data_IF_291419446527
#
_entry.id   IF_291419446527
#
_cell.length_a   1.000
_cell.length_b   1.000
_cell.length_c   1.000
_cell.angle_alpha   90.00
_cell.angle_beta   90.00
_cell.angle_gamma   90.00
#
_symmetry.space_group_name_H-M   'P 1'
#
loop_
_entity.id
_entity.type
_entity.pdbx_description
1 polymer ?
#
# COMPACT_ATOMS: atom_id res chain seq x y z
N UNK A 1 4.90 -22.96 -6.13
CA UNK A 1 4.76 -24.09 -6.25
C UNK A 1 5.85 -24.96 -7.10
N UNK A 2 5.44 -25.10 -8.10
CA UNK A 2 6.04 -25.19 -9.77
C UNK A 2 8.00 -25.13 -9.25
N UNK A 3 7.89 -23.73 -9.32
CA UNK A 3 9.24 -23.07 -9.50
C UNK A 3 9.95 -24.51 -7.75
N UNK A 4 9.58 -24.40 -7.19
CA UNK A 4 10.08 -24.97 -5.61
C UNK A 4 10.38 -26.29 -6.28
N UNK A 5 9.25 -26.72 -6.71
CA UNK A 5 9.21 -28.06 -7.22
C UNK A 5 11.01 -28.50 -8.42
N UNK A 6 10.68 -27.73 -9.23
CA UNK A 6 12.13 -28.13 -9.88
C UNK A 6 13.27 -27.84 -9.16
N UNK A 7 12.82 -26.90 -8.47
CA UNK A 7 14.83 -26.39 -7.81
C UNK A 7 15.08 -27.89 -7.05
N UNK A 8 13.76 -28.06 -6.14
CA UNK A 8 13.72 -29.28 -5.36
C UNK A 8 14.72 -30.15 -5.94
N UNK A 9 14.41 -31.00 -7.73
CA UNK A 9 14.62 -31.78 -8.60
C UNK A 9 16.08 -31.63 -9.22
N UNK A 10 15.71 -30.40 -9.74
CA UNK A 10 17.51 -30.14 -10.34
C UNK A 10 18.63 -30.32 -9.07
N UNK A 11 18.04 -29.85 -7.49
CA UNK A 11 19.21 -29.85 -6.74
C UNK A 11 19.58 -31.29 -6.21
N UNK A 12 18.38 -32.21 -6.80
CA UNK A 12 18.60 -33.55 -6.04
C UNK A 12 19.51 -34.44 -7.04
N UNK A 13 19.18 -33.93 -8.16
CA UNK A 13 20.67 -34.03 -9.33
C UNK A 13 21.70 -33.68 -9.17
N UNK A 14 22.40 -32.39 -8.66
CA UNK A 14 23.50 -32.15 -8.48
C UNK A 14 24.23 -32.59 -7.16
N UNK A 15 23.08 -33.16 -6.19
CA UNK A 15 23.55 -33.31 -4.69
C UNK A 15 22.58 -34.17 -4.24
N UNK A 16 22.48 -35.54 -4.88
CA UNK A 16 21.86 -36.72 -4.68
C UNK A 16 21.72 -36.64 -2.71
N UNK A 17 22.39 -36.88 -2.16
CA UNK A 17 22.80 -37.15 -0.60
C UNK A 17 22.06 -35.83 0.29
N UNK A 18 21.87 -34.04 -0.31
CA UNK A 18 21.65 -32.93 -0.09
C UNK A 18 19.59 -33.15 0.74
N UNK A 19 19.63 -33.54 1.76
CA UNK A 19 18.45 -33.37 2.50
C UNK A 19 17.49 -32.04 2.15
N UNK A 20 16.05 -31.76 1.84
CA UNK A 20 15.44 -31.07 1.52
C UNK A 20 14.37 -30.81 2.47
N UNK A 21 14.12 -30.09 3.02
CA UNK A 21 13.20 -29.74 4.17
C UNK A 21 12.29 -28.77 3.68
N UNK A 22 10.65 -29.10 3.69
CA UNK A 22 9.70 -27.81 3.01
C UNK A 22 9.36 -27.22 4.31
N UNK A 23 8.74 -26.08 4.41
CA UNK A 23 8.16 -25.84 5.51
C UNK A 23 7.09 -24.78 5.29
N UNK A 24 6.36 -24.08 6.19
CA UNK A 24 5.73 -22.99 5.95
C UNK A 24 3.54 -23.15 5.62
N UNK A 25 3.17 -22.68 5.77
CA UNK A 25 1.47 -22.34 5.56
C UNK A 25 1.23 -22.84 4.12
N UNK A 26 1.59 -23.19 2.95
CA UNK A 26 1.14 -23.77 2.02
C UNK A 26 1.54 -25.36 2.36
N UNK A 27 2.56 -25.81 2.28
CA UNK A 27 2.79 -27.13 2.67
C UNK A 27 2.40 -27.86 3.99
N UNK A 28 1.52 -27.30 4.94
CA UNK A 28 1.12 -27.41 6.24
C UNK A 28 -0.46 -27.84 5.95
N UNK A 29 -1.25 -27.50 4.59
CA UNK A 29 -2.52 -27.72 4.35
C UNK A 29 -2.68 -28.80 3.90
N UNK A 30 -1.61 -29.54 2.51
CA UNK A 30 -1.62 -30.55 1.97
C UNK A 30 -0.25 -30.64 1.58
N UNK A 31 0.63 -31.58 2.70
CA UNK A 31 1.85 -32.34 2.93
C UNK A 31 1.52 -33.49 1.64
N UNK A 32 0.76 -33.91 1.64
CA UNK A 32 0.79 -35.26 0.75
C UNK A 32 1.51 -34.49 -0.60
N UNK A 33 1.17 -33.58 -0.93
CA UNK A 33 1.85 -32.84 -2.65
C UNK A 33 3.02 -32.42 -2.63
N UNK A 34 3.69 -32.96 -1.81
CA UNK A 34 5.01 -32.26 -1.61
C UNK A 34 6.03 -33.60 -1.30
N UNK A 35 5.49 -35.01 -1.90
CA UNK A 35 6.76 -35.95 -1.88
C UNK A 35 7.79 -35.88 -2.43
N UNK A 36 8.32 -34.79 -3.48
CA UNK A 36 9.51 -34.72 -3.87
C UNK A 36 10.37 -34.14 -2.72
N UNK A 37 9.90 -33.53 -1.60
CA UNK A 37 10.99 -33.27 -0.48
C UNK A 37 11.22 -34.66 0.61
N UNK A 38 12.07 -34.37 0.68
CA UNK A 38 12.40 -35.63 1.96
C UNK A 38 11.42 -35.68 3.25
N UNK A 39 11.44 -34.40 3.66
CA UNK A 39 10.85 -33.93 4.81
C UNK A 39 9.60 -32.58 4.42
N UNK A 40 8.77 -32.63 5.11
CA UNK A 40 8.08 -31.31 4.89
C UNK A 40 7.54 -30.79 6.82
N UNK A 41 7.44 -30.11 7.28
CA UNK A 41 7.40 -29.34 8.08
C UNK A 41 6.08 -28.49 8.16
N UNK A 42 5.18 -29.61 8.76
CA UNK A 42 3.61 -28.63 9.00
C UNK A 42 3.42 -27.87 10.37
N UNK A 43 2.85 -26.51 10.33
CA UNK A 43 3.11 -25.86 11.76
C UNK A 43 4.39 -25.04 11.67
N UNK A 44 4.46 -24.85 12.94
CA UNK A 44 5.78 -23.95 13.67
C UNK A 44 7.19 -24.87 13.08
N UNK A 45 8.06 -24.06 12.50
CA UNK A 45 9.54 -25.34 12.25
C UNK A 45 10.14 -25.04 13.33
N UNK A 46 10.68 -24.03 14.50
CA UNK A 46 11.61 -23.30 15.21
C UNK A 46 11.84 -24.15 15.95
N UNK A 47 10.83 -25.06 16.12
CA UNK A 47 11.49 -26.75 17.37
C UNK A 47 12.14 -27.23 16.98
N UNK A 48 10.80 -28.19 15.87
CA UNK A 48 10.67 -29.29 15.18
C UNK A 48 11.95 -29.21 13.97
N UNK A 49 12.33 -28.47 13.34
CA UNK A 49 13.85 -28.46 12.32
C UNK A 49 15.02 -28.76 13.37
N UNK A 50 14.87 -27.93 14.58
CA UNK A 50 16.49 -27.95 15.47
C UNK A 50 16.26 -29.73 15.65
N UNK A 51 15.01 -29.72 16.00
CA UNK A 51 14.84 -31.69 16.87
C UNK A 51 15.25 -31.92 15.16
N UNK A 52 14.94 -32.07 14.09
CA UNK A 52 15.35 -32.95 13.22
C UNK A 52 16.31 -33.08 12.99
N UNK A 53 16.85 -32.16 12.49
CA UNK A 53 18.27 -32.26 12.76
C UNK A 53 19.83 -32.71 13.30
N UNK A 54 18.88 -32.34 14.81
CA UNK A 54 20.03 -33.11 15.73
C UNK A 54 19.32 -34.57 15.95
N UNK A 55 18.74 -35.01 15.19
CA UNK A 55 18.23 -36.62 15.25
C UNK A 55 17.46 -37.15 15.87
N UNK A 56 16.98 -35.89 16.77
CA UNK A 56 15.29 -36.27 18.52
C UNK A 56 14.13 -36.96 17.78
N UNK A 57 14.09 -36.44 16.14
CA UNK A 57 13.24 -36.83 15.07
C UNK A 57 13.12 -37.32 14.52
N UNK A 58 12.26 -38.26 13.72
CA UNK A 58 12.30 -38.62 12.15
C UNK A 58 11.22 -39.18 11.39
N UNK A 59 11.00 -38.63 10.16
CA UNK A 59 9.62 -39.02 9.33
C UNK A 59 9.57 -37.58 8.15
N UNK A 60 9.05 -38.38 7.84
CA UNK A 60 8.57 -37.56 6.32
C UNK A 60 7.56 -36.15 6.63
N UNK A 61 6.72 -36.22 7.54
CA UNK A 61 5.98 -35.88 7.44
C UNK A 61 6.17 -35.12 8.94
N UNK A 62 6.48 -34.28 9.42
CA UNK A 62 6.69 -33.40 10.78
C UNK A 62 5.77 -32.68 10.86
N UNK A 63 5.23 -32.81 12.92
CA UNK A 63 4.10 -31.87 12.79
C UNK A 63 5.04 -30.52 14.23
N UNK A 64 5.03 -29.61 13.34
CA UNK A 64 5.12 -28.15 14.18
C UNK A 64 4.23 -27.90 15.53
N UNK A 65 4.99 -27.45 16.54
CA UNK A 65 4.31 -26.60 17.91
C UNK A 65 4.38 -25.64 18.07
N UNK A 66 3.24 -24.77 18.14
CA UNK A 66 3.65 -23.42 18.66
C UNK A 66 4.57 -23.14 19.74
N UNK A 67 5.48 -22.05 19.32
CA UNK A 67 6.27 -21.72 20.49
C UNK A 67 5.52 -20.63 21.20
N UNK A 68 6.40 -19.85 22.57
CA UNK A 68 6.50 -18.58 23.42
C UNK A 68 7.09 -17.97 22.25
N UNK A 69 6.26 -16.58 21.68
CA UNK A 69 7.34 -16.03 20.80
C UNK A 69 8.55 -15.08 22.09
N UNK A 70 8.50 -14.61 22.84
CA UNK A 70 9.80 -14.42 23.55
C UNK A 70 10.71 -15.26 23.50
N UNK A 71 10.47 -16.60 23.38
CA UNK A 71 11.44 -17.38 22.99
C UNK A 71 12.76 -17.60 21.81
N UNK A 72 12.08 -16.90 21.32
CA UNK A 72 12.47 -16.86 19.73
C UNK A 72 14.12 -15.91 19.98
N UNK A 73 14.55 -16.17 18.84
CA UNK A 73 15.72 -15.32 19.13
C UNK A 73 15.37 -13.90 18.11
N UNK A 74 16.02 -13.11 18.13
CA UNK A 74 15.35 -11.86 17.20
C UNK A 74 16.00 -12.24 15.44
N UNK A 75 15.46 -11.79 14.98
CA UNK A 75 15.40 -12.65 13.38
C UNK A 75 16.51 -12.31 12.32
N UNK A 76 17.29 -11.01 13.08
CA UNK A 76 18.11 -9.73 11.94
C UNK A 76 19.22 -9.93 12.46
N UNK A 77 20.18 -10.15 12.38
CA UNK A 77 22.08 -9.97 12.45
C UNK A 77 21.84 -8.31 12.37
N UNK A 78 23.27 -7.86 13.06
CA UNK A 78 23.27 -6.30 12.46
C UNK A 78 23.88 -6.24 11.57
N UNK A 79 24.67 -7.35 10.50
CA UNK A 79 25.02 -7.50 9.15
C UNK A 79 23.62 -7.06 8.44
N UNK A 80 22.69 -7.89 8.50
CA UNK A 80 21.12 -7.85 7.45
C UNK A 80 20.66 -6.62 7.92
N UNK A 81 20.71 -6.01 9.07
CA UNK A 81 20.06 -4.79 9.13
C UNK A 81 20.73 -3.68 8.47
N UNK A 82 21.99 -3.59 8.20
CA UNK A 82 22.79 -2.84 7.37
C UNK A 82 22.39 -3.10 5.97
N UNK A 83 22.92 -4.42 5.10
CA UNK A 83 22.42 -4.62 4.20
C UNK A 83 20.62 -4.31 3.58
N UNK A 84 20.19 -4.62 4.59
CA UNK A 84 18.54 -4.45 4.24
C UNK A 84 17.92 -2.36 4.54
N UNK A 85 18.70 -2.08 5.23
CA UNK A 85 18.58 -0.86 5.92
C UNK A 85 17.08 0.11 4.98
N UNK A 86 17.23 0.31 3.82
CA UNK A 86 16.66 1.18 2.47
C UNK A 86 15.87 0.06 2.11
N UNK A 87 15.36 -1.30 2.85
CA UNK A 87 14.36 -1.77 1.68
C UNK A 87 13.48 -2.08 2.97
N UNK A 88 12.11 -2.57 2.59
CA UNK A 88 11.07 -3.26 3.62
C UNK A 88 11.39 -4.26 3.88
N UNK A 89 11.38 -4.08 5.63
CA UNK A 89 12.06 -5.64 7.04
C UNK A 89 10.48 -5.40 7.29
N UNK A 90 10.46 -6.82 7.69
CA UNK A 90 9.34 -7.36 8.03
C UNK A 90 9.66 -7.95 9.60
N UNK A 91 8.51 -7.77 10.47
CA UNK A 91 8.90 -8.14 11.68
C UNK A 91 7.37 -8.41 12.26
N UNK A 92 7.48 -9.36 13.45
CA UNK A 92 6.38 -10.23 13.91
C UNK A 92 6.38 -9.60 15.27
N UNK A 93 5.48 -8.62 15.79
CA UNK A 93 5.15 -8.61 16.90
C UNK A 93 4.48 -9.69 18.17
N UNK A 94 3.57 -10.15 16.90
CA UNK A 94 2.29 -11.37 17.64
C UNK A 94 2.27 -12.45 16.30
N UNK A 95 1.60 -13.34 16.72
CA UNK A 95 1.28 -14.54 15.63
C UNK A 95 -0.01 -15.32 16.14
N UNK A 96 -1.01 -14.97 14.91
CA UNK A 96 -2.33 -15.16 14.78
C UNK A 96 -3.34 -14.34 14.97
N UNK A 97 -4.73 -14.71 14.96
CA UNK A 97 -5.55 -13.38 14.36
C UNK A 97 -7.12 -13.76 15.68
N UNK A 98 -7.41 -12.75 15.81
CA UNK A 98 -8.89 -13.08 17.03
C UNK A 98 -10.06 -13.21 15.99
N UNK A 99 -10.04 -12.40 14.25
CA UNK A 99 -11.09 -12.76 13.75
C UNK A 99 -11.07 -14.12 12.75
N UNK A 100 -12.21 -14.85 12.42
CA UNK A 100 -12.35 -16.02 11.76
C UNK A 100 -12.41 -15.89 10.16
N UNK A 101 -12.50 -15.02 9.77
CA UNK A 101 -12.16 -14.14 7.94
C UNK A 101 -12.50 -15.45 6.99
N UNK A 102 -13.33 -15.93 6.45
CA UNK A 102 -13.32 -17.32 5.78
C UNK A 102 -12.06 -17.64 4.15
N UNK A 103 -11.51 -16.60 4.01
CA UNK A 103 -10.97 -16.50 3.04
C UNK A 103 -8.96 -15.82 3.29
N UNK A 104 -8.92 -16.22 4.82
CA UNK A 104 -7.99 -15.35 5.54
C UNK A 104 -7.07 -16.97 5.97
N UNK A 105 -6.03 -17.23 5.84
CA UNK A 105 -4.93 -18.28 6.45
C UNK A 105 -4.97 -18.25 8.14
N UNK A 106 -4.80 -16.93 8.54
CA UNK A 106 -4.35 -16.56 10.03
C UNK A 106 -5.90 -16.85 10.94
N UNK A 107 -7.24 -17.34 10.31
CA UNK A 107 -8.22 -17.83 10.91
C UNK A 107 -8.21 -19.01 11.22
N UNK A 108 -7.15 -20.07 10.99
CA UNK A 108 -6.76 -21.22 10.96
C UNK A 108 -6.11 -21.41 12.52
N UNK A 109 -4.92 -20.41 12.70
CA UNK A 109 -4.70 -20.46 14.09
C UNK A 109 -5.97 -20.15 14.88
N UNK A 110 -6.19 -20.70 16.20
CA UNK A 110 -7.07 -20.17 16.78
C UNK A 110 -6.05 -18.98 18.58
N UNK A 111 -7.21 -18.45 18.35
CA UNK A 111 -6.08 -16.64 19.71
C UNK A 111 -4.75 -16.19 18.47
N UNK A 112 -4.09 -15.92 19.77
CA UNK A 112 -2.83 -14.59 19.89
C UNK A 112 -1.67 -14.39 20.61
N UNK A 113 -1.11 -14.84 20.16
CA UNK A 113 0.04 -14.76 21.11
C UNK A 113 1.20 -13.60 20.72
N UNK A 114 1.40 -12.98 21.44
CA UNK A 114 2.38 -12.01 21.55
C UNK A 114 3.54 -11.78 22.05
N UNK A 115 4.33 -11.19 21.46
CA UNK A 115 6.05 -10.68 22.35
C UNK A 115 5.78 -9.99 23.50
N UNK A 116 6.91 -10.16 24.55
CA UNK A 116 6.54 -9.03 25.73
C UNK A 116 6.89 -7.27 25.15
N UNK A 117 5.99 -6.65 25.42
CA UNK A 117 6.29 -5.28 25.25
C UNK A 117 7.82 -5.15 25.49
N UNK A 118 8.05 -5.01 26.31
CA UNK A 118 9.78 -4.86 26.38
C UNK A 118 10.76 -5.04 25.92
N UNK A 119 10.51 -6.61 25.17
CA UNK A 119 11.07 -6.96 23.93
C UNK A 119 10.79 -6.57 22.79
N UNK A 120 9.37 -6.00 22.32
CA UNK A 120 9.48 -5.42 21.61
C UNK A 120 9.82 -3.91 21.08
N UNK A 121 9.77 -2.99 22.43
CA UNK A 121 10.60 -2.12 22.16
C UNK A 121 11.80 -2.09 22.08
N UNK A 122 12.72 -3.01 22.68
CA UNK A 122 13.84 -3.39 22.16
C UNK A 122 14.23 -3.37 20.88
N UNK A 123 13.20 -4.41 19.98
CA UNK A 123 13.97 -4.36 18.84
C UNK A 123 13.47 -3.65 17.98
N UNK A 124 12.16 -2.70 18.45
CA UNK A 124 11.76 -1.48 17.71
C UNK A 124 13.10 -0.70 17.56
N UNK A 125 14.07 -0.21 18.84
CA UNK A 125 14.70 0.73 19.03
C UNK A 125 16.05 0.21 18.43
N UNK A 126 16.54 -0.42 18.13
CA UNK A 126 17.39 -1.63 17.36
C UNK A 126 17.19 -1.64 15.95
N UNK A 127 16.20 -1.52 15.06
CA UNK A 127 15.43 -0.75 14.14
C UNK A 127 15.97 0.56 13.69
N UNK A 128 15.79 1.55 14.32
CA UNK A 128 16.38 3.06 14.48
C UNK A 128 17.29 3.10 14.70
N UNK A 129 18.50 2.62 15.37
CA UNK A 129 19.97 2.85 15.76
C UNK A 129 20.23 2.26 14.52
N UNK A 130 20.12 1.19 13.58
CA UNK A 130 20.18 0.76 12.52
C UNK A 130 19.61 1.84 11.30
N UNK A 131 19.23 2.68 11.32
CA UNK A 131 18.39 3.48 10.59
C UNK A 131 17.43 3.11 9.47
N UNK A 132 17.18 1.75 10.00
CA UNK A 132 15.95 1.58 9.09
C UNK A 132 15.07 2.10 8.17
N UNK A 133 14.41 2.01 7.00
CA UNK A 133 13.77 3.29 6.54
C UNK A 133 12.12 2.82 7.16
N UNK A 134 12.17 1.33 6.70
CA UNK A 134 10.56 1.43 6.95
C UNK A 134 10.59 -0.22 7.24
N UNK A 135 9.93 -0.66 8.58
CA UNK A 135 9.33 -1.52 9.22
C UNK A 135 7.58 -1.57 8.99
N UNK A 136 7.66 -3.31 8.24
CA UNK A 136 6.09 -4.06 8.34
C UNK A 136 6.29 -4.70 9.34
N UNK A 137 5.08 -4.81 10.18
CA UNK A 137 4.38 -5.65 11.30
C UNK A 137 3.70 -6.34 10.37
N UNK A 138 3.91 -7.67 10.25
CA UNK A 138 3.41 -9.31 9.91
C UNK A 138 2.16 -9.47 10.81
N UNK A 139 1.40 -8.59 12.00
CA UNK A 139 0.32 -8.68 12.76
C UNK A 139 -0.81 -8.50 12.43
N UNK A 140 -1.46 -9.36 11.67
CA UNK A 140 -2.70 -9.15 11.05
C UNK A 140 -3.78 -8.24 11.65
N UNK A 141 -3.68 -8.21 12.91
CA UNK A 141 -4.42 -7.38 13.52
C UNK A 141 -3.71 -6.78 15.03
N UNK A 142 -2.46 -5.98 14.22
CA UNK A 142 -1.57 -4.84 15.16
C UNK A 142 -2.51 -4.49 16.66
N UNK A 143 -3.58 -3.97 16.25
CA UNK A 143 -4.63 -3.48 17.15
C UNK A 143 -5.51 -4.41 18.33
N UNK A 144 -5.39 -5.34 17.83
CA UNK A 144 -6.48 -6.57 18.83
C UNK A 144 -6.60 -6.55 20.16
N UNK A 145 -5.51 -6.02 20.60
CA UNK A 145 -5.09 -5.79 22.13
C UNK A 145 -4.65 -3.74 22.01
N UNK A 146 -5.66 -3.32 22.58
CA UNK A 146 -5.52 -1.78 21.93
C UNK A 146 -4.54 -1.43 23.31
N UNK A 147 -4.31 -1.83 24.16
CA UNK A 147 -3.67 -1.05 25.43
C UNK A 147 -2.29 -1.55 24.95
N UNK A 148 -1.85 -3.15 24.25
CA UNK A 148 -0.37 -3.37 23.68
C UNK A 148 -0.21 -1.77 22.24
N UNK A 149 -0.65 -2.08 21.50
CA UNK A 149 -1.16 -0.97 20.39
C UNK A 149 -0.37 0.42 20.60
N UNK A 150 -1.61 0.91 21.54
CA UNK A 150 -0.99 2.36 22.09
C UNK A 150 0.38 2.76 22.88
N UNK A 151 0.91 1.35 23.55
CA UNK A 151 2.34 1.42 23.78
C UNK A 151 3.03 1.47 22.86
N UNK A 152 2.82 0.78 22.11
CA UNK A 152 4.11 -0.07 20.82
C UNK A 152 4.33 1.72 19.88
N UNK A 153 2.75 2.18 19.62
CA UNK A 153 2.96 3.48 19.14
C UNK A 153 3.48 4.59 19.93
N UNK A 154 3.31 4.64 21.09
CA UNK A 154 3.68 5.85 21.83
C UNK A 154 5.11 5.69 21.92
N UNK A 155 5.66 4.27 22.11
CA UNK A 155 7.27 4.55 22.09
C UNK A 155 8.07 4.39 20.57
N UNK A 156 7.57 3.84 19.38
CA UNK A 156 7.48 4.27 18.29
C UNK A 156 7.72 6.07 17.61
N UNK A 157 6.75 6.27 17.84
CA UNK A 157 6.83 7.82 17.87
C UNK A 157 7.94 8.57 18.88
N UNK A 158 7.78 8.00 19.76
CA UNK A 158 8.66 8.92 20.70
C UNK A 158 10.51 8.71 20.95
N UNK A 159 10.92 7.59 20.45
CA UNK A 159 11.71 6.65 21.02
C UNK A 159 12.34 6.39 19.45
N UNK A 160 11.78 6.43 18.48
CA UNK A 160 12.59 6.44 16.69
C UNK A 160 12.37 7.11 16.23
N UNK A 161 13.90 7.72 15.84
CA UNK A 161 13.34 9.16 14.77
C UNK A 161 14.15 8.85 13.33
N UNK A 162 14.07 7.61 13.07
CA UNK A 162 14.43 7.37 11.55
C UNK A 162 13.56 6.59 11.34
N UNK A 163 12.98 5.58 11.64
CA UNK A 163 12.37 4.56 11.17
C UNK A 163 10.83 4.58 11.02
N UNK A 164 10.45 4.09 10.04
CA UNK A 164 8.97 4.54 9.43
C UNK A 164 8.27 2.87 9.58
N UNK A 165 6.94 3.09 10.29
CA UNK A 165 6.32 1.61 10.67
C UNK A 165 5.12 1.82 10.17
N UNK A 166 4.71 0.47 9.42
CA UNK A 166 3.46 0.23 9.08
C UNK A 166 2.86 -1.30 9.60
N UNK A 167 1.72 -0.78 9.71
CA UNK A 167 0.75 -1.31 10.49
C UNK A 167 -0.76 -2.14 9.79
N UNK A 168 -0.61 -3.60 10.05
CA UNK A 168 -2.28 -4.10 9.30
C UNK A 168 -3.01 -4.24 10.72
N UNK A 169 -4.43 -2.97 10.90
CA UNK A 169 -4.84 -2.70 11.73
C UNK A 169 -6.55 -3.11 11.22
N UNK A 170 -7.44 -3.39 12.56
CA UNK A 170 -8.62 -3.24 12.43
C UNK A 170 -8.95 -1.99 12.57
N UNK A 171 -9.80 -1.10 11.84
CA UNK A 171 -9.89 0.38 12.09
C UNK A 171 -11.13 0.50 13.19
N UNK A 172 -12.53 -0.58 12.98
CA UNK A 172 -13.53 -0.17 13.92
C UNK A 172 -13.00 -0.50 15.51
N UNK A 173 -11.51 -1.42 15.20
CA UNK A 173 -11.03 -1.23 16.60
C UNK A 173 -10.55 0.09 17.59
N UNK A 174 -10.43 1.09 17.00
CA UNK A 174 -10.05 2.64 17.70
C UNK A 174 -10.69 3.17 17.67
N UNK A 175 -10.63 3.75 19.31
CA UNK A 175 -11.24 4.64 20.25
C UNK A 175 -10.92 6.26 19.91
N UNK A 176 -11.64 6.83 20.59
CA UNK A 176 -11.22 8.12 20.53
C UNK A 176 -10.25 8.36 20.88
N UNK A 177 -9.79 8.08 22.39
CA UNK A 177 -7.98 8.06 22.81
C UNK A 177 -7.18 7.90 21.71
N UNK A 178 -6.95 6.93 20.94
CA UNK A 178 -6.48 6.21 19.84
C UNK A 178 -6.28 7.50 18.95
N UNK A 179 -6.95 7.96 18.26
CA UNK A 179 -7.46 9.02 17.43
C UNK A 179 -6.29 9.92 18.13
N UNK A 180 -6.56 10.90 19.32
CA UNK A 180 -6.45 11.69 19.52
C UNK A 180 -4.79 11.83 19.72
N UNK A 181 -4.48 10.77 20.25
CA UNK A 181 -2.45 10.36 19.89
C UNK A 181 -2.51 10.39 18.76
N UNK A 182 -2.87 9.45 17.75
CA UNK A 182 -2.57 8.94 16.17
C UNK A 182 -2.51 11.18 15.33
N UNK A 183 -3.47 11.56 15.80
CA UNK A 183 -3.20 13.08 15.61
C UNK A 183 -1.98 13.66 15.76
N UNK A 184 -0.85 14.15 16.97
CA UNK A 184 -0.09 13.34 16.94
C UNK A 184 1.31 13.05 16.60
N UNK A 185 1.14 12.44 15.93
CA UNK A 185 2.39 11.79 15.16
C UNK A 185 3.00 12.40 14.45
N UNK A 186 4.19 12.31 14.35
CA UNK A 186 5.03 13.02 13.24
C UNK A 186 4.33 12.66 11.75
N UNK A 187 4.58 13.34 10.52
CA UNK A 187 3.89 13.21 9.44
C UNK A 187 5.11 11.74 9.22
N UNK A 188 4.61 11.02 8.50
CA UNK A 188 4.92 9.67 7.49
C UNK A 188 5.79 9.22 8.34
N UNK A 189 5.29 8.95 10.00
CA UNK A 189 5.93 8.29 10.78
C UNK A 189 5.75 7.37 10.45
N UNK A 190 4.18 6.68 10.70
CA UNK A 190 3.16 5.86 10.63
C UNK A 190 2.12 5.72 8.84
N UNK A 191 2.27 4.36 8.53
CA UNK A 191 1.56 3.79 7.59
C UNK A 191 0.58 2.96 8.02
N UNK A 192 -0.94 2.80 7.54
CA UNK A 192 -2.17 1.58 8.04
C UNK A 192 -2.17 1.18 7.07
N UNK A 193 -2.52 0.02 7.48
CA UNK A 193 -3.40 -0.87 6.47
C UNK A 193 -4.76 -1.24 6.81
N UNK A 194 -5.65 -1.06 6.22
CA UNK A 194 -7.05 -1.15 6.76
C UNK A 194 -7.62 -1.94 5.85
N UNK A 195 -7.96 -2.75 6.22
CA UNK A 195 -9.39 -4.03 5.01
C UNK A 195 -10.24 -3.98 5.56
N UNK A 196 -11.21 -2.74 4.32
CA UNK A 196 -12.52 -2.85 3.94
C UNK A 196 -13.62 -4.07 3.95
N UNK A 197 -12.62 -4.79 2.45
CA UNK A 197 -12.61 -5.92 1.70
C UNK A 197 -13.94 -5.91 1.20
N UNK A 198 -15.44 -5.13 1.12
CA UNK A 198 -16.14 -4.87 0.80
C UNK A 198 -17.36 -4.05 1.37
N UNK A 199 -17.95 -3.14 0.70
CA UNK A 199 -19.15 -2.43 1.35
C UNK A 199 -20.73 -2.85 1.62
N UNK A 200 -20.68 -4.48 0.82
CA UNK A 200 -21.80 -4.80 1.04
C UNK A 200 -22.13 -5.72 2.37
N UNK A 201 -23.09 -5.67 3.10
CA UNK A 201 -22.89 -6.25 4.59
C UNK A 201 -23.25 -7.83 4.43
N UNK A 202 -24.38 -8.07 3.40
CA UNK A 202 -24.27 -9.22 2.41
C UNK A 202 -22.90 -10.60 2.87
N UNK A 203 -22.31 -9.65 1.76
CA UNK A 203 -20.62 -10.57 1.19
C UNK A 203 -19.59 -10.36 2.60
N UNK A 204 -19.65 -9.39 3.27
CA UNK A 204 -19.19 -9.38 4.58
C UNK A 204 -19.47 -10.46 5.38
N UNK A 205 -20.94 -10.38 6.12
CA UNK A 205 -21.59 -11.75 6.94
C UNK A 205 -20.95 -13.01 5.86
N UNK A 206 -20.83 -13.49 4.79
CA UNK A 206 -21.18 -14.43 3.99
C UNK A 206 -18.95 -14.80 4.35
N UNK A 207 -18.72 -13.93 4.60
CA UNK A 207 -17.15 -14.39 4.84
C UNK A 207 -16.32 -13.90 6.18
N UNK A 208 -17.83 -14.36 7.28
CA UNK A 208 -17.59 -14.31 8.66
C UNK A 208 -16.69 -12.82 9.01
N UNK A 209 -16.90 -11.51 8.19
CA UNK A 209 -15.91 -10.30 8.14
C UNK A 209 -17.27 -9.73 9.32
N UNK A 210 -17.30 -9.76 10.50
CA UNK A 210 -18.70 -9.08 10.88
C UNK A 210 -17.51 -7.49 11.99
N UNK A 211 -18.60 -6.45 11.01
CA UNK A 211 -17.89 -5.27 11.79
C UNK A 211 -18.94 -4.15 11.40
N UNK A 212 -18.85 -3.18 12.23
CA UNK A 212 -20.11 -2.17 11.94
C UNK A 212 -18.99 -0.90 11.00
N UNK A 213 -19.64 -1.12 9.31
CA UNK A 213 -19.46 -0.17 8.43
C UNK A 213 -19.41 1.42 8.67
N UNK A 214 -20.20 1.26 9.16
CA UNK A 214 -20.56 3.30 9.64
C UNK A 214 -19.48 3.73 10.71
N UNK A 215 -19.19 2.68 11.44
CA UNK A 215 -17.71 3.27 12.66
C UNK A 215 -16.65 3.09 11.45
N UNK A 216 -16.27 2.12 11.08
CA UNK A 216 -15.30 1.94 10.38
C UNK A 216 -15.07 2.79 9.32
N UNK A 217 -15.89 3.86 8.87
CA UNK A 217 -15.66 4.65 7.33
C UNK A 217 -15.28 5.78 8.36
N UNK A 218 -16.11 6.22 9.34
CA UNK A 218 -15.89 7.25 10.36
C UNK A 218 -14.88 7.18 11.16
N UNK A 219 -13.90 6.30 11.58
CA UNK A 219 -12.48 6.21 11.93
C UNK A 219 -11.11 6.14 10.69
N UNK A 220 -11.80 5.91 9.68
CA UNK A 220 -10.80 6.15 8.70
C UNK A 220 -10.52 7.40 8.48
N UNK A 221 -12.08 8.61 8.21
CA UNK A 221 -12.19 9.63 7.81
C UNK A 221 -11.41 10.64 8.84
N UNK A 222 -11.40 10.13 10.26
CA UNK A 222 -10.79 10.83 11.33
C UNK A 222 -9.03 11.04 10.98
N UNK A 223 -8.73 9.38 10.90
CA UNK A 223 -7.06 9.22 10.66
C UNK A 223 -6.79 9.81 9.66
N UNK A 224 -7.58 10.22 8.12
CA UNK A 224 -7.33 11.09 6.78
C UNK A 224 -7.20 12.34 6.88
N UNK A 225 -8.27 13.18 8.49
CA UNK A 225 -8.57 14.57 8.17
C UNK A 225 -7.21 15.22 8.85
N UNK A 226 -6.23 14.38 9.39
CA UNK A 226 -4.92 15.30 9.75
C UNK A 226 -4.09 15.22 8.60
N UNK A 227 -3.77 14.16 7.69
CA UNK A 227 -2.74 14.04 6.92
C UNK A 227 -1.32 13.98 6.98
N UNK A 228 -0.82 13.10 8.50
CA UNK A 228 0.42 12.45 9.05
C UNK A 228 0.45 11.08 9.05
N UNK A 229 -0.91 10.69 8.73
CA UNK A 229 -0.30 9.16 8.43
C UNK A 229 -0.71 8.71 7.19
N UNK A 230 -0.25 8.26 6.29
CA UNK A 230 -0.67 7.48 5.68
C UNK A 230 -1.10 6.26 5.01
N UNK A 231 -2.68 6.07 4.48
CA UNK A 231 -3.63 5.05 5.01
C UNK A 231 -3.96 4.40 3.93
N UNK A 232 -3.52 2.66 3.79
CA UNK A 232 -4.43 1.86 2.73
C UNK A 232 -5.26 1.60 2.97
N UNK A 233 -6.44 1.16 2.12
CA UNK A 233 -7.71 0.98 1.76
C UNK A 233 -7.94 -0.50 1.05
N UNK A 234 -8.16 -1.57 1.57
CA UNK A 234 -8.54 -2.69 0.98
C UNK A 234 -9.92 -2.80 0.30
N UNK A 235 -9.96 -3.62 -0.89
CA UNK A 235 -11.20 -4.48 -1.39
C UNK A 235 -10.59 -5.64 -2.41
N UNK A 236 -11.36 -6.83 -1.91
CA UNK A 236 -11.35 -8.21 -2.51
C UNK A 236 -12.21 -8.24 -3.65
N UNK A 237 -12.21 -8.42 -4.28
CA UNK A 237 -12.97 -8.90 -5.59
C UNK A 237 -13.55 -10.14 -5.51
N UNK A 238 -14.90 -10.78 -6.16
CA UNK A 238 -15.14 -12.21 -6.17
C UNK A 238 -15.37 -12.99 -5.16
N UNK A 239 -15.74 -12.08 -3.68
CA UNK A 239 -16.36 -12.29 -2.57
C UNK A 239 -18.09 -12.86 -2.84
N UNK A 240 -18.31 -13.28 -2.13
CA UNK A 240 -19.95 -14.27 -2.04
C UNK A 240 -20.66 -12.98 -2.05
N UNK A 241 -21.64 -12.80 -2.71
CA UNK A 241 -22.82 -12.06 -3.14
C UNK A 241 -22.17 -10.17 -3.48
N UNK A 242 -21.07 -10.58 -4.25
CA UNK A 242 -20.72 -9.62 -4.86
C UNK A 242 -20.53 -9.48 -6.46
N UNK A 243 -21.40 -9.18 -6.83
CA UNK A 243 -21.59 -8.76 -8.31
C UNK A 243 -20.65 -7.65 -8.42
N UNK A 244 -20.41 -7.80 -9.72
CA UNK A 244 -19.56 -6.34 -10.54
C UNK A 244 -20.65 -4.94 -10.53
N UNK A 245 -21.74 -5.00 -9.88
CA UNK A 245 -22.70 -3.36 -9.67
C UNK A 245 -22.52 -3.53 -8.28
N UNK A 246 -22.03 -4.33 -7.42
CA UNK A 246 -21.99 -4.19 -6.23
C UNK A 246 -20.72 -3.97 -5.59
N UNK A 247 -20.11 -4.27 -6.28
CA UNK A 247 -18.11 -4.08 -6.59
C UNK A 247 -18.04 -2.73 -7.04
N UNK A 248 -18.89 -2.37 -7.80
CA UNK A 248 -18.87 -0.68 -8.56
C UNK A 248 -19.41 0.16 -7.52
N UNK A 249 -20.17 0.29 -6.51
CA UNK A 249 -20.61 0.57 -5.26
C UNK A 249 -19.03 0.37 -4.34
N UNK A 250 -18.81 -0.63 -3.75
CA UNK A 250 -17.83 -0.72 -3.18
C UNK A 250 -16.86 -0.13 -2.82
N UNK A 251 -16.58 -0.29 -4.74
CA UNK A 251 -15.15 0.85 -4.85
C UNK A 251 -15.57 2.54 -4.91
N UNK A 252 -16.76 2.58 -5.34
CA UNK A 252 -17.14 4.18 -5.29
C UNK A 252 -17.04 5.01 -3.67
N UNK A 253 -17.55 3.49 -3.09
CA UNK A 253 -17.94 3.78 -0.97
C UNK A 253 -15.96 4.53 -1.08
N UNK A 254 -15.23 3.02 -1.12
CA UNK A 254 -14.36 3.27 -0.36
C UNK A 254 -13.24 4.13 -1.21
N UNK A 255 -13.46 4.54 -2.69
CA UNK A 255 -12.43 5.88 -3.13
C UNK A 255 -13.08 7.36 -2.69
N UNK A 256 -14.02 7.12 -2.02
CA UNK A 256 -14.81 8.72 -0.95
C UNK A 256 -14.45 8.69 -0.07
N UNK A 257 -13.34 7.97 0.44
CA UNK A 257 -12.71 7.95 1.48
C UNK A 257 -11.47 9.49 1.29
N UNK A 258 -11.12 9.08 0.05
CA UNK A 258 -9.50 9.45 -0.39
C UNK A 258 -8.35 9.34 0.45
N UNK A 259 -7.93 7.93 0.57
CA UNK A 259 -7.14 7.32 1.34
C UNK A 259 -6.05 7.62 0.19
N UNK A 260 -4.60 7.26 0.93
CA UNK A 260 -3.64 7.64 -0.01
C UNK A 260 -3.74 6.30 -0.86
N UNK A 261 -3.55 5.30 -0.45
CA UNK A 261 -3.67 4.09 -1.62
C UNK A 261 -5.04 3.28 -1.46
N UNK A 262 -5.76 2.79 -2.54
CA UNK A 262 -6.43 1.95 -2.51
C UNK A 262 -6.41 0.53 -3.26
N UNK A 263 -5.81 -0.34 -3.02
CA UNK A 263 -6.26 -1.47 -2.95
C UNK A 263 -6.78 -2.83 -3.06
N UNK A 264 -6.96 -3.05 -4.74
CA UNK A 264 -8.22 -4.11 -5.40
C UNK A 264 -7.33 -5.41 -5.40
N UNK A 265 -7.54 -6.11 -4.58
CA UNK A 265 -7.47 -7.53 -4.52
C UNK A 265 -8.08 -8.58 -5.06
N UNK A 266 -8.12 -9.63 -5.24
CA UNK A 266 -8.79 -10.93 -5.82
C UNK A 266 -8.50 -11.54 -4.93
N UNK A 267 -9.95 -12.71 -4.83
CA UNK A 267 -9.87 -13.59 -3.91
C UNK A 267 -9.27 -14.64 -4.12
N UNK A 268 -8.77 -15.19 -2.87
CA UNK A 268 -8.16 -16.45 -3.49
C UNK A 268 -8.33 -17.44 -2.83
N UNK A 269 -8.11 -18.65 -3.04
CA UNK A 269 -8.98 -20.08 -2.53
C UNK A 269 -7.34 -20.55 -1.86
N UNK A 270 -7.30 -20.14 -1.02
CA UNK A 270 -5.97 -20.56 -0.34
C UNK A 270 -6.51 -22.20 0.14
N UNK A 271 -5.89 -23.34 0.61
CA UNK A 271 -5.29 -24.17 0.96
C UNK A 271 -5.40 -24.23 2.38
N UNK A 272 -6.63 -24.69 2.99
CA UNK A 272 -7.00 -24.92 4.54
C UNK A 272 -8.13 -23.48 4.81
N UNK A 273 -8.09 -22.68 3.82
CA UNK A 273 -9.57 -21.48 3.82
C UNK A 273 -10.63 -22.13 4.12
N UNK A 274 -11.72 -21.90 4.60
CA UNK A 274 -12.86 -22.45 5.50
C UNK A 274 -13.71 -21.74 3.60
N UNK A 275 -13.54 -20.51 3.04
CA UNK A 275 -14.18 -20.55 1.61
C UNK A 275 -13.79 -21.65 0.82
N UNK A 276 -12.40 -21.71 0.33
CA UNK A 276 -12.08 -23.27 -0.79
C UNK A 276 -12.67 -24.45 -0.17
N UNK A 277 -13.11 -24.54 0.97
CA UNK A 277 -13.82 -25.74 1.51
C UNK A 277 -15.48 -25.70 1.19
N UNK A 278 -16.10 -24.52 1.26
CA UNK A 278 -17.23 -23.88 0.93
C UNK A 278 -17.27 -23.64 -0.68
N UNK A 279 -16.60 -24.04 -1.86
CA UNK A 279 -16.16 -23.40 -3.23
C UNK A 279 -16.93 -23.89 -3.90
N UNK A 280 -17.56 -24.75 -3.54
CA UNK A 280 -18.81 -25.68 -4.41
C UNK A 280 -20.37 -24.95 -4.01
N UNK A 281 -20.20 -24.12 -3.02
CA UNK A 281 -21.52 -23.82 -2.39
C UNK A 281 -22.23 -22.27 -3.61
N UNK A 282 -20.74 -21.83 -3.81
CA UNK A 282 -21.03 -20.44 -4.61
C UNK A 282 -20.74 -20.62 -6.15
N UNK A 283 -20.31 -21.58 -6.40
CA UNK A 283 -19.57 -22.11 -8.08
C UNK A 283 -18.48 -21.28 -8.03
N UNK A 284 -17.10 -21.47 -7.32
CA UNK A 284 -16.12 -21.00 -7.60
C UNK A 284 -15.48 -21.75 -8.31
N UNK A 285 -15.02 -20.58 -9.78
CA UNK A 285 -13.91 -21.73 -10.77
C UNK A 285 -13.09 -20.73 -10.56
N UNK A 286 -11.32 -21.33 -9.96
CA UNK A 286 -10.10 -20.68 -9.76
C UNK A 286 -9.09 -21.04 -10.35
N UNK A 287 -7.85 -20.95 -10.05
CA UNK A 287 -6.79 -21.42 -10.54
C UNK A 287 -6.10 -22.39 -9.38
N UNK A 288 -6.05 -24.05 -10.25
CA UNK A 288 -5.20 -25.02 -9.41
C UNK A 288 -3.89 -24.45 -9.00
N UNK A 289 -3.29 -23.56 -9.43
CA UNK A 289 -1.84 -22.88 -9.52
C UNK A 289 -1.91 -21.77 -8.36
N UNK A 290 -0.90 -21.72 -7.37
CA UNK A 290 -0.77 -20.40 -6.75
C UNK A 290 -0.50 -19.31 -7.69
N UNK A 291 -1.24 -18.18 -7.52
CA UNK A 291 -1.61 -17.89 -6.38
C UNK A 291 -3.07 -18.33 -5.59
N UNK A 292 -3.71 -19.40 -7.28
CA UNK A 292 -5.38 -19.59 -6.30
C UNK A 292 -6.34 -18.60 -6.44
N UNK A 293 -6.16 -17.77 -7.29
CA UNK A 293 -7.42 -16.29 -7.54
C UNK A 293 -8.35 -17.17 -8.66
N UNK A 294 -9.43 -16.86 -8.43
CA UNK A 294 -10.54 -17.04 -8.94
C UNK A 294 -10.68 -16.40 -10.31
N UNK A 295 -10.77 -17.10 -11.22
CA UNK A 295 -12.10 -16.76 -12.28
C UNK A 295 -12.90 -16.22 -12.03
N UNK A 296 -14.17 -17.07 -11.69
CA UNK A 296 -15.44 -16.36 -11.65
C UNK A 296 -16.17 -17.02 -10.81
N UNK A 297 -17.62 -17.05 -10.36
CA UNK A 297 -18.41 -17.54 -9.18
C UNK A 297 -19.88 -17.55 -9.75
N UNK A 298 -20.97 -17.73 -8.76
CA UNK A 298 -22.23 -17.58 -9.13
C UNK A 298 -22.79 -15.92 -9.23
N UNK A 299 -21.80 -15.14 -8.76
CA UNK A 299 -22.58 -13.65 -8.94
C UNK A 299 -21.00 -12.92 -9.52
N UNK A 300 -20.26 -13.03 -10.52
CA UNK A 300 -19.10 -12.49 -11.07
C UNK A 300 -18.33 -13.39 -11.83
N UNK A 301 -18.72 -12.94 -13.56
CA UNK A 301 -18.10 -13.52 -14.45
C UNK A 301 -16.87 -13.46 -14.65
N UNK A 302 -16.06 -14.08 -15.48
CA UNK A 302 -14.78 -14.64 -15.70
C UNK A 302 -14.28 -12.96 -16.86
N UNK A 303 -15.30 -12.42 -17.27
CA UNK A 303 -15.28 -11.55 -18.41
C UNK A 303 -15.21 -10.17 -17.20
N UNK A 304 -15.93 -10.35 -16.23
CA UNK A 304 -15.95 -9.15 -15.41
C UNK A 304 -14.94 -9.38 -14.35
N UNK A 305 -14.36 -10.41 -13.94
CA UNK A 305 -13.25 -10.32 -13.10
C UNK A 305 -12.08 -10.21 -13.87
N UNK A 306 -11.97 -10.17 -14.83
CA UNK A 306 -10.57 -9.46 -16.23
C UNK A 306 -10.50 -8.16 -16.26
N UNK A 307 -11.84 -7.82 -16.01
CA UNK A 307 -12.26 -6.13 -16.46
C UNK A 307 -11.98 -5.64 -15.04
N UNK A 308 -12.08 -5.70 -13.81
CA UNK A 308 -11.51 -5.23 -12.78
C UNK A 308 -10.30 -5.60 -12.26
N UNK A 309 -9.24 -6.59 -12.40
CA UNK A 309 -7.97 -6.58 -13.39
C UNK A 309 -7.55 -4.96 -13.71
N UNK A 310 -7.77 -5.18 -15.15
CA UNK A 310 -7.72 -4.06 -15.79
C UNK A 310 -7.81 -2.16 -14.99
N UNK A 311 -8.78 -2.59 -14.39
CA UNK A 311 -9.43 -1.35 -13.56
C UNK A 311 -8.25 -1.57 -12.37
N UNK A 312 -7.83 -2.37 -11.62
CA UNK A 312 -6.97 -2.57 -10.28
C UNK A 312 -6.14 -1.72 -10.45
N UNK A 313 -4.91 -2.27 -11.73
CA UNK A 313 -4.23 -2.10 -12.59
C UNK A 313 -4.08 -0.61 -13.07
N UNK A 314 -4.97 -0.12 -13.69
CA UNK A 314 -5.17 1.81 -13.79
C UNK A 314 -5.15 2.41 -12.56
N UNK A 315 -5.46 2.06 -11.41
CA UNK A 315 -6.04 2.50 -10.05
C UNK A 315 -4.55 2.59 -9.92
N UNK A 316 -3.92 1.31 -9.65
CA UNK A 316 -1.52 1.50 -8.97
C UNK A 316 -1.41 2.08 -9.21
N UNK A 317 -1.22 2.42 -11.24
CA UNK A 317 -0.28 2.96 -11.72
C UNK A 317 -0.84 4.77 -11.89
N UNK A 318 -1.95 5.20 -11.48
CA UNK A 318 -2.55 6.19 -11.63
C UNK A 318 -2.83 7.09 -10.43
N UNK A 319 -3.91 6.31 -9.97
CA UNK A 319 -4.28 7.43 -8.32
C UNK A 319 -3.23 6.97 -7.57
N UNK A 320 -2.46 5.19 -6.71
CA UNK A 320 -1.76 5.17 -5.83
C UNK A 320 0.17 5.52 -5.85
N UNK A 321 -0.05 6.41 -7.51
CA UNK A 321 1.10 6.54 -7.62
C UNK A 321 1.34 8.33 -6.92
N UNK A 322 0.11 8.86 -7.36
CA UNK A 322 0.25 10.28 -6.68
C UNK A 322 0.78 11.53 -7.55
N UNK A 323 1.23 10.97 -8.45
CA UNK A 323 1.66 11.53 -9.94
C UNK A 323 1.05 12.12 -11.02
N UNK A 324 -0.67 12.29 -10.40
CA UNK A 324 -2.13 12.68 -11.26
C UNK A 324 -3.05 13.27 -10.18
N UNK A 325 -2.53 13.81 -8.98
CA UNK A 325 -3.78 13.81 -8.51
C UNK A 325 -4.97 15.09 -8.78
N UNK A 326 -4.38 15.93 -8.97
CA UNK A 326 -5.36 17.40 -9.79
C UNK A 326 -5.89 16.67 -10.84
N UNK A 327 -4.79 16.27 -12.18
CA UNK A 327 -6.01 15.48 -12.96
C UNK A 327 -6.39 14.49 -13.06
N UNK A 328 -6.49 13.73 -12.15
CA UNK A 328 -7.65 12.86 -11.52
C UNK A 328 -8.81 13.32 -11.01
N UNK A 329 -8.90 14.40 -10.49
CA UNK A 329 -9.70 14.73 -9.74
C UNK A 329 -10.66 15.81 -10.66
N UNK A 330 -9.83 16.38 -11.27
CA UNK A 330 -10.46 17.01 -13.03
C UNK A 330 -10.98 16.18 -13.61
N UNK A 331 -10.59 14.73 -14.13
CA UNK A 331 -11.13 13.64 -14.76
C UNK A 331 -12.37 13.28 -14.38
N UNK A 332 -12.38 12.57 -13.22
CA UNK A 332 -13.14 12.31 -12.25
C UNK A 332 -14.48 13.49 -11.86
N UNK A 333 -14.29 14.30 -12.07
CA UNK A 333 -15.59 15.59 -11.80
C UNK A 333 -16.61 15.42 -13.82
N UNK A 334 -15.96 14.93 -14.49
CA UNK A 334 -16.69 14.65 -16.19
C UNK A 334 -17.43 13.12 -15.90
N UNK A 335 -17.06 12.61 -14.92
CA UNK A 335 -17.82 11.05 -14.94
C UNK A 335 -19.28 11.33 -13.59
N UNK A 336 -19.81 10.50 -13.69
CA UNK A 336 -20.62 9.67 -12.97
C UNK A 336 -20.36 9.54 -11.77
N UNK A 337 -19.10 8.73 -11.61
CA UNK A 337 -18.28 8.22 -10.66
C UNK A 337 -17.11 8.03 -10.86
N UNK A 338 -15.84 7.98 -9.97
CA UNK A 338 -14.84 7.42 -10.18
C UNK A 338 -14.68 6.20 -10.63
N UNK A 339 -15.74 5.03 -10.68
CA UNK A 339 -15.48 3.92 -10.87
C UNK A 339 -15.58 3.80 -12.66
N UNK A 340 -16.69 4.54 -13.18
CA UNK A 340 -17.16 4.86 -14.42
C UNK A 340 -15.61 5.37 -15.16
N UNK A 341 -15.03 6.27 -14.77
CA UNK A 341 -13.79 6.99 -15.15
C UNK A 341 -12.76 5.63 -15.58
N UNK A 342 -12.94 5.15 -14.34
CA UNK A 342 -11.54 4.08 -14.27
C UNK A 342 -11.81 3.10 -15.14
N UNK A 343 -13.22 2.51 -15.33
CA UNK A 343 -13.40 1.43 -16.44
C UNK A 343 -13.61 1.81 -17.69
N UNK A 344 -13.89 3.02 -18.17
CA UNK A 344 -13.55 3.41 -19.37
C UNK A 344 -12.09 3.86 -19.84
N UNK A 345 -11.30 4.46 -18.98
CA UNK A 345 -9.74 4.57 -19.04
C UNK A 345 -9.31 3.15 -19.00
N UNK A 346 -9.44 2.41 -18.20
CA UNK A 346 -8.87 0.98 -18.17
C UNK A 346 -8.81 0.21 -19.43
N UNK A 347 -9.99 0.64 -20.41
CA UNK A 347 -10.70 -0.56 -21.49
C UNK A 347 -9.56 0.32 -22.92
N UNK A 348 -8.91 1.26 -22.54
CA UNK A 348 -7.98 2.01 -23.44
C UNK A 348 -6.39 2.14 -23.86
N UNK A 349 -5.95 1.97 -21.95
CA UNK A 349 -4.62 1.16 -21.62
C UNK A 349 -4.13 0.42 -22.02
N UNK A 350 -3.00 -0.03 -22.43
CA UNK A 350 -2.26 -0.70 -22.26
C UNK A 350 -1.54 -1.57 -20.62
N UNK A 351 -1.89 -2.46 -20.71
CA UNK A 351 -1.73 -2.84 -19.16
C UNK A 351 -0.19 -3.73 -19.06
N UNK A 352 0.09 -3.88 -20.84
CA UNK A 352 1.33 -4.59 -20.82
C UNK A 352 2.70 -4.38 -20.66
N UNK A 353 3.13 -5.00 -19.50
CA UNK A 353 4.76 -4.47 -19.72
C UNK A 353 4.86 -3.47 -18.17
N UNK A 354 6.47 -2.93 -18.04
CA UNK A 354 6.64 -1.54 -17.32
C UNK A 354 6.49 -0.81 -18.42
N UNK A 355 5.89 0.28 -17.92
CA UNK A 355 5.62 1.53 -18.53
C UNK A 355 6.38 2.95 -17.94
N UNK A 356 6.74 3.61 -18.39
CA UNK A 356 8.11 4.48 -17.90
C UNK A 356 6.95 5.74 -17.40
N UNK A 357 6.68 6.57 -15.96
CA UNK A 357 6.31 7.50 -15.43
C UNK A 357 5.74 8.28 -16.53
N UNK A 358 6.40 8.83 -17.26
CA UNK A 358 6.84 10.12 -18.18
C UNK A 358 6.07 9.55 -19.49
N UNK A 359 5.83 8.85 -20.02
CA UNK A 359 5.13 8.12 -21.07
C UNK A 359 3.35 7.84 -20.39
N UNK A 360 3.25 7.06 -19.35
CA UNK A 360 1.78 7.67 -18.50
C UNK A 360 1.04 9.07 -18.50
N UNK A 361 1.91 10.03 -18.38
CA UNK A 361 1.21 11.93 -18.71
C UNK A 361 0.58 11.64 -20.31
N UNK A 362 1.59 11.09 -21.15
CA UNK A 362 1.17 11.19 -22.67
C UNK A 362 0.12 10.27 -22.96
N UNK A 363 -0.15 9.34 -22.26
CA UNK A 363 -1.29 8.08 -21.97
C UNK A 363 -2.66 9.10 -21.59
N UNK A 364 -2.13 9.37 -20.40
CA UNK A 364 -3.22 10.02 -20.28
C UNK A 364 -4.07 11.42 -20.98
N UNK A 365 -2.70 11.87 -21.67
CA UNK A 365 -3.45 13.53 -22.11
C UNK A 365 -3.93 12.65 -23.21
N UNK A 366 -3.65 12.00 -24.22
CA UNK A 366 -4.41 11.02 -25.57
C UNK A 366 -5.59 10.39 -25.07
N UNK A 367 -5.95 9.73 -24.28
CA UNK A 367 -7.28 10.01 -23.44
C UNK A 367 -8.02 10.81 -23.29
N UNK A 368 -7.19 11.94 -22.67
CA UNK A 368 -8.58 12.96 -22.34
C UNK A 368 -8.97 13.55 -23.66
N UNK A 369 -7.97 13.72 -24.51
CA UNK A 369 -7.83 14.38 -26.18
C UNK A 369 -8.47 13.82 -26.92
N UNK A 370 -8.87 11.97 -26.88
CA UNK A 370 -9.35 11.27 -27.95
C UNK A 370 -11.13 11.35 -27.31
N UNK A 371 -11.29 11.87 -26.13
CA UNK A 371 -13.02 11.65 -25.53
C UNK A 371 -13.71 12.73 -25.27
N UNK A 372 -12.83 14.24 -25.07
CA UNK A 372 -13.21 15.48 -24.44
C UNK A 372 -12.40 16.84 -25.42
N UNK A 373 -11.98 16.22 -26.67
CA UNK A 373 -10.86 17.00 -27.49
C UNK A 373 -9.85 17.91 -26.35
N UNK A 374 -9.81 19.16 -27.02
CA UNK A 374 -8.78 20.15 -26.62
C UNK A 374 -9.09 20.88 -25.45
N UNK A 375 -8.51 20.31 -24.15
CA UNK A 375 -8.76 21.23 -23.08
C UNK A 375 -7.53 21.54 -22.55
N UNK A 376 -8.02 22.88 -22.02
CA UNK A 376 -6.62 23.91 -21.41
C UNK A 376 -6.63 23.68 -20.19
N UNK A 377 -7.69 23.31 -19.12
CA UNK A 377 -8.17 23.51 -18.33
C UNK A 377 -7.44 22.17 -17.46
N UNK A 378 -7.68 20.90 -18.13
CA UNK A 378 -6.89 19.51 -18.11
C UNK A 378 -5.84 19.82 -18.31
N UNK A 379 -5.09 20.20 -19.51
CA UNK A 379 -3.69 20.26 -19.64
C UNK A 379 -3.12 21.35 -18.93
N UNK A 380 -3.75 22.56 -18.23
CA UNK A 380 -2.97 22.96 -16.96
C UNK A 380 -3.02 22.02 -15.84
N UNK A 381 -3.93 21.32 -15.43
CA UNK A 381 -3.66 20.34 -14.29
C UNK A 381 -2.55 19.04 -14.52
N UNK A 382 -2.73 18.48 -15.55
CA UNK A 382 -1.70 17.79 -16.36
C UNK A 382 -0.35 18.12 -15.92
N UNK A 383 0.01 19.42 -16.26
CA UNK A 383 1.05 20.17 -16.20
C UNK A 383 1.77 20.59 -14.78
N UNK A 384 0.72 20.72 -13.56
CA UNK A 384 0.79 20.59 -12.18
C UNK A 384 1.55 19.43 -11.93
N UNK A 385 0.82 18.74 -12.21
CA UNK A 385 0.96 17.26 -12.00
C UNK A 385 2.33 16.67 -12.09
N UNK A 386 2.85 17.21 -13.54
CA UNK A 386 3.98 17.13 -14.10
C UNK A 386 5.33 17.77 -12.93
N UNK A 387 5.24 19.03 -13.15
CA UNK A 387 6.11 19.83 -12.51
C UNK A 387 6.50 19.57 -11.10
N UNK A 388 5.63 18.89 -9.81
CA UNK A 388 5.08 18.41 -8.91
C UNK A 388 6.02 17.28 -8.67
N UNK A 389 5.46 16.14 -9.33
CA UNK A 389 6.45 14.89 -9.85
C UNK A 389 7.83 14.96 -10.23
N UNK A 390 7.97 15.59 -11.26
CA UNK A 390 9.93 15.63 -11.17
C UNK A 390 10.30 16.57 -11.16
N UNK A 391 9.78 17.28 -9.90
CA UNK A 391 10.62 18.80 -9.00
C UNK A 391 11.00 19.50 -10.46
N UNK A 392 10.20 20.10 -11.09
CA UNK A 392 10.48 21.13 -11.97
C UNK A 392 11.45 20.95 -13.53
N UNK A 393 11.37 19.98 -13.84
CA UNK A 393 11.59 19.77 -15.20
C UNK A 393 10.69 19.95 -16.10
N UNK A 394 11.21 20.72 -17.46
CA UNK A 394 10.06 21.51 -18.48
C UNK A 394 8.79 20.30 -18.86
N UNK A 395 7.64 20.57 -19.18
CA UNK A 395 6.91 19.94 -19.37
C UNK A 395 6.74 19.58 -20.67
N UNK A 396 6.51 18.94 -21.52
CA UNK A 396 6.24 18.54 -22.79
C UNK A 396 5.30 19.31 -23.53
N UNK A 397 5.90 19.70 -25.10
CA UNK A 397 5.20 20.42 -25.82
C UNK A 397 3.72 20.57 -25.98
N UNK A 398 2.92 19.01 -25.55
CA UNK A 398 1.77 18.70 -25.98
C UNK A 398 0.84 18.98 -24.84
N UNK A 399 1.54 19.87 -23.33
CA UNK A 399 1.24 20.40 -22.68
C UNK A 399 0.65 21.62 -22.74
N UNK A 400 1.14 22.22 -23.93
CA UNK A 400 1.11 23.65 -24.37
C UNK A 400 2.87 24.39 -24.04
N UNK A 401 2.88 25.15 -25.09
CA UNK A 401 3.85 26.53 -24.80
C UNK A 401 4.10 27.14 -23.50
N UNK A 402 5.07 27.13 -22.55
CA UNK A 402 4.81 27.60 -21.47
C UNK A 402 5.84 28.85 -21.81
N UNK A 403 5.97 30.17 -21.07
CA UNK A 403 7.17 31.09 -21.64
C UNK A 403 7.89 30.81 -20.14
N UNK A 404 8.98 31.26 -19.93
CA UNK A 404 10.01 30.88 -18.93
C UNK A 404 9.68 32.32 -17.88
N UNK A 405 9.36 32.45 -17.18
CA UNK A 405 9.09 32.94 -15.67
C UNK A 405 10.35 33.24 -14.64
N UNK A 406 11.59 32.79 -15.03
CA UNK A 406 12.82 32.46 -14.10
C UNK A 406 13.05 34.16 -14.16
N UNK A 407 12.78 35.00 -14.91
CA UNK A 407 13.41 36.43 -14.51
C UNK A 407 12.20 37.12 -13.39
N UNK A 408 11.27 36.75 -13.18
CA UNK A 408 10.29 36.77 -12.11
C UNK A 408 10.90 36.24 -10.89
N UNK A 409 11.33 35.27 -10.82
CA UNK A 409 11.41 34.31 -9.85
C UNK A 409 13.16 34.91 -8.90
N UNK A 410 13.92 35.07 -10.46
CA UNK A 410 14.72 35.69 -9.33
C UNK A 410 14.68 37.37 -8.88
N UNK A 411 13.71 37.64 -9.57
CA UNK A 411 13.10 39.07 -8.28
C UNK A 411 12.33 38.98 -6.95
N UNK A 412 11.97 37.77 -6.94
CA UNK A 412 11.11 36.92 -5.52
C UNK A 412 12.21 37.09 -5.06
N UNK A 413 13.38 35.77 -5.28
CA UNK A 413 14.70 35.94 -4.57
C UNK A 413 15.17 36.84 -4.13
N UNK A 414 15.08 38.23 -5.15
CA UNK A 414 16.02 39.45 -3.90
C UNK A 414 15.31 39.82 -3.54
N UNK A 415 14.12 39.62 -2.71
CA UNK A 415 13.01 40.67 -1.58
C UNK A 415 13.80 39.23 -0.32
N UNK A 416 14.50 39.97 0.53
CA UNK A 416 15.19 38.95 1.57
C UNK A 416 13.97 38.42 2.51
N UNK A 417 12.80 39.01 2.40
CA UNK A 417 11.44 39.38 3.43
C UNK A 417 10.95 38.04 3.00
N UNK A 418 10.55 38.36 1.40
CA UNK A 418 10.02 36.63 0.82
C UNK A 418 10.38 35.44 1.00
N UNK A 419 12.05 35.25 0.85
CA UNK A 419 12.63 34.35 1.40
C UNK A 419 12.20 33.78 2.48
N UNK A 420 12.67 34.44 3.68
CA UNK A 420 12.31 34.15 5.18
C UNK A 420 11.17 33.67 5.12
N UNK A 421 10.07 34.26 4.77
CA UNK A 421 8.28 33.59 4.69
C UNK A 421 8.51 32.03 4.35
N UNK A 422 8.81 32.02 2.95
CA UNK A 422 8.66 31.49 1.70
C UNK A 422 9.60 30.01 1.60
N UNK A 423 10.61 30.09 2.02
CA UNK A 423 12.09 29.44 1.98
C UNK A 423 12.94 29.34 3.03
N UNK A 424 12.21 29.30 4.19
CA UNK A 424 13.25 29.86 5.39
C UNK A 424 14.38 29.04 5.29
N UNK A 425 14.10 27.47 5.35
CA UNK A 425 15.31 26.57 5.23
C UNK A 425 16.19 26.74 4.32
N UNK A 426 16.37 27.33 3.23
CA UNK A 426 17.26 27.85 2.30
C UNK A 426 17.34 29.67 1.97
N UNK A 427 17.14 30.31 3.06
CA UNK A 427 17.45 31.50 3.20
C UNK A 427 18.66 32.30 3.16
N UNK A 428 19.27 31.03 4.21
CA UNK A 428 20.99 31.23 4.22
C UNK A 428 21.45 30.80 3.06
N UNK A 429 21.42 30.64 1.66
CA UNK A 429 22.34 30.38 0.39
C UNK A 429 22.20 31.01 -0.12
N UNK A 430 23.10 31.30 -1.44
CA UNK A 430 23.37 32.22 -2.62
C UNK A 430 21.89 31.58 -3.88
N UNK A 431 21.14 32.72 -3.79
CA UNK A 431 19.72 32.56 -5.19
C UNK A 431 20.18 31.80 -6.13
N UNK A 432 21.70 31.82 -6.69
CA UNK A 432 22.00 30.89 -7.93
C UNK A 432 21.82 29.29 -7.23
N UNK A 433 22.01 28.42 -6.60
CA UNK A 433 21.97 27.44 -5.59
C UNK A 433 20.35 26.97 -4.80
N UNK A 434 19.67 28.42 -4.86
CA UNK A 434 18.41 28.06 -4.96
C UNK A 434 17.42 27.78 -5.85
N UNK A 435 17.65 28.25 -6.76
CA UNK A 435 16.47 28.43 -7.57
C UNK A 435 17.22 26.57 -8.85
N UNK A 436 18.35 25.84 -8.04
CA UNK A 436 18.29 24.43 -8.67
C UNK A 436 17.78 23.57 -7.72
N UNK A 437 16.74 23.94 -6.66
CA UNK A 437 15.88 23.12 -5.64
C UNK A 437 14.07 23.55 -5.94
N UNK A 438 14.39 24.91 -6.30
CA UNK A 438 12.38 25.11 -6.81
C UNK A 438 12.36 25.75 -8.07
N UNK A 439 11.41 25.62 -8.50
CA UNK A 439 10.27 25.61 -9.96
C UNK A 439 9.07 26.50 -9.38
N UNK A 440 9.53 27.77 -10.10
CA UNK A 440 8.04 28.47 -10.14
C UNK A 440 6.93 28.46 -11.92
N UNK A 441 6.12 28.14 -11.67
CA UNK A 441 5.29 28.01 -12.63
C UNK A 441 4.08 28.81 -12.91
N UNK A 442 3.42 29.32 -13.64
CA UNK A 442 2.57 30.27 -13.90
C UNK A 442 1.26 29.10 -14.47
N UNK A 443 -0.11 29.27 -13.89
CA UNK A 443 -1.24 28.40 -14.32
C UNK A 443 -2.08 29.19 -15.11
N UNK A 444 -2.83 28.71 -16.32
CA UNK A 444 -4.25 29.34 -16.48
C UNK A 444 -5.33 28.85 -16.48
N UNK A 445 -5.56 28.74 -15.17
CA UNK A 445 -7.05 28.42 -14.47
C UNK A 445 -8.59 29.22 -14.99
N UNK A 446 -9.36 29.47 -13.63
CA UNK A 446 -9.75 30.22 -13.69
C UNK A 446 -9.89 31.71 -14.05
N UNK A 447 -8.54 31.87 -13.35
CA UNK A 447 -7.71 33.32 -13.27
C UNK A 447 -5.61 32.17 -13.18
N UNK A 448 -5.34 33.00 -13.60
CA UNK A 448 -4.05 33.38 -13.57
C UNK A 448 -3.64 32.94 -12.15
N UNK A 449 -2.61 31.69 -11.75
CA UNK A 449 -2.01 31.87 -10.40
C UNK A 449 -0.56 30.82 -10.96
N UNK A 450 0.41 31.78 -9.45
CA UNK A 450 1.96 31.07 -9.41
C UNK A 450 1.45 30.39 -8.53
N UNK A 451 2.32 29.06 -9.08
CA UNK A 451 2.69 28.37 -7.98
C UNK A 451 4.11 28.05 -7.77
N UNK A 452 5.10 28.19 -6.37
CA UNK A 452 6.10 27.91 -6.08
C UNK A 452 6.32 26.26 -5.75
N UNK A 453 6.75 25.52 -6.46
CA UNK A 453 7.22 23.98 -6.37
C UNK A 453 8.48 23.82 -5.27
N UNK A 454 8.45 23.49 -4.23
CA UNK A 454 9.54 23.44 -3.38
C UNK A 454 9.59 21.80 -2.30
N UNK A 455 10.76 21.01 -2.56
CA UNK A 455 10.15 20.06 -1.75
C UNK A 455 9.13 19.32 -1.91
N UNK A 456 8.33 18.72 -1.30
CA UNK A 456 7.26 18.37 -1.46
C UNK A 456 5.87 19.13 -1.31
N UNK A 457 6.49 20.72 -1.14
CA UNK A 457 5.86 21.54 -0.95
C UNK A 457 5.03 22.64 -2.39
N UNK A 458 3.95 22.97 -2.22
CA UNK A 458 3.29 23.72 -3.60
C UNK A 458 2.47 24.99 -2.65
N UNK A 459 2.98 26.39 -2.86
CA UNK A 459 2.82 27.24 -2.44
C UNK A 459 2.32 28.58 -3.09
N UNK A 460 1.30 29.11 -3.55
CA UNK A 460 0.54 30.02 -3.84
C UNK A 460 1.45 31.30 -3.53
N UNK A 461 2.00 31.85 -4.73
CA UNK A 461 2.55 33.36 -4.69
C UNK A 461 1.82 34.16 -5.82
N UNK A 462 0.36 33.87 -6.05
CA UNK A 462 0.17 34.65 -7.03
C UNK A 462 0.17 36.31 -6.54
N UNK A 463 -0.40 36.72 -5.27
CA UNK A 463 -0.58 38.26 -5.25
C UNK A 463 0.72 38.73 -5.31
N UNK A 464 2.23 38.12 -5.16
CA UNK A 464 3.33 38.74 -4.96
C UNK A 464 3.91 38.91 -6.40
N UNK A 465 3.97 37.75 -7.09
CA UNK A 465 4.08 37.41 -8.65
C UNK A 465 3.13 38.57 -9.86
N UNK A 466 2.02 39.05 -9.37
CA UNK A 466 1.30 40.28 -9.75
C UNK A 466 1.25 41.32 -9.45
N UNK A 467 1.72 41.67 -7.62
CA UNK A 467 2.19 43.13 -7.62
C UNK A 467 3.64 43.44 -8.25
N UNK A 468 4.63 42.30 -8.57
CA UNK A 468 6.08 42.74 -8.81
C UNK A 468 5.40 43.06 -10.35
N UNK A 469 4.87 42.12 -11.51
CA UNK A 469 4.09 42.40 -12.97
C UNK A 469 3.66 43.83 -12.83
N UNK A 470 2.20 44.16 -11.86
CA UNK A 470 2.08 45.57 -12.25
C UNK A 470 3.13 46.92 -11.34
N UNK A 471 3.95 46.95 -11.22
CA UNK A 471 5.18 47.80 -11.01
C UNK A 471 5.85 48.19 -12.15
N UNK A 472 6.52 46.63 -13.18
CA UNK A 472 6.94 46.84 -14.02
C UNK A 472 6.12 47.43 -14.92
#
# INVERSE_FOLDING_TARGET
IELIKKICIDLKQMKPDCEILLGGPEVSYDPQNYDFADVVVCGEGEITVPEYLLGKISGKILQGSPVPLDKLSFCYSDEDLEENKHRLIYYESSRGCPYACSYCLSSIEKGIRFKSIERVCEELKRFDDAKVDLVKFVDRTFNADRKRAMKIWKFAAQECKHTKFHFELAGELLQDEDLEFLKTVPVGKFQFEIGIQSTNERTLKAVDRNGNLSLLFDRIRCLLSVGNIHVHTDLIVGMPFESYEVFKQSFNDVYSLHSDCLQVGFLKLLKGSKIRKESEQFHYRYSVFAPYEIYDNEFISSSQVFRLEMIAETVERFYNSHAFDKSIEYMISKFESPFDFYELFSKEFDHRGAVAQKKLYEIFYLFHLAHFGEDQMFSEWLRYDWIKQTKGVSAPDYLGKHQSIQPLLFQLLEEKEWKDIYLPDLAHMKNKDIVKRICLAKFHFSSVVYCLFYGDDVIDVTDKCEEINGKS
#
